data_IF_271289410943
#
_entry.id   IF_271289410943
#
_cell.length_a   1.000
_cell.length_b   1.000
_cell.length_c   1.000
_cell.angle_alpha   90.00
_cell.angle_beta   90.00
_cell.angle_gamma   90.00
#
_symmetry.space_group_name_H-M   'P 1'
#
loop_
_entity.id
_entity.type
_entity.pdbx_description
1 polymer ?
#
# COMPACT_ATOMS: atom_id res chain seq x y z
N UNK A 1 -4.03 -13.38 18.34
CA UNK A 1 -3.78 -11.78 18.27
C UNK A 1 -5.19 -11.07 17.98
N UNK A 2 -5.54 -9.99 18.78
CA UNK A 2 -6.42 -9.13 18.33
C UNK A 2 -5.87 -8.12 17.91
N UNK A 3 -5.66 -7.77 16.78
CA UNK A 3 -5.39 -6.59 15.91
C UNK A 3 -6.02 -5.51 16.71
N UNK A 4 -5.96 -4.36 17.32
CA UNK A 4 -6.58 -3.28 17.72
C UNK A 4 -6.73 -2.85 16.39
N UNK A 5 -7.31 -2.90 15.53
CA UNK A 5 -8.22 -1.82 15.17
C UNK A 5 -8.45 -0.70 15.35
N UNK A 6 -8.03 0.50 15.70
CA UNK A 6 -8.54 1.76 15.86
C UNK A 6 -8.87 2.80 15.40
N UNK A 7 -9.44 3.69 15.57
CA UNK A 7 -9.89 5.27 15.02
C UNK A 7 -8.44 5.91 14.88
N UNK A 8 -7.72 5.52 13.82
CA UNK A 8 -6.52 5.89 13.27
C UNK A 8 -7.08 6.29 11.97
N UNK A 9 -7.84 5.94 11.43
CA UNK A 9 -7.92 6.45 9.93
C UNK A 9 -8.66 8.02 9.66
N UNK A 10 -8.88 8.68 10.76
CA UNK A 10 -9.18 10.11 10.14
C UNK A 10 -7.93 10.58 10.71
N UNK A 11 -6.77 10.12 11.44
CA UNK A 11 -5.28 10.72 11.53
C UNK A 11 -4.82 10.27 10.87
N UNK A 12 -4.40 9.15 10.45
CA UNK A 12 -3.53 8.80 9.55
C UNK A 12 -4.06 7.75 8.33
N UNK A 13 -3.87 7.98 6.70
CA UNK A 13 -4.66 7.38 5.93
C UNK A 13 -3.17 6.80 5.31
N UNK A 14 -3.27 5.65 5.31
CA UNK A 14 -2.07 4.43 4.53
C UNK A 14 -3.12 3.54 3.42
N UNK A 15 -2.61 4.20 2.39
CA UNK A 15 -3.22 3.31 1.42
C UNK A 15 -3.11 1.92 1.34
N UNK A 16 -2.01 1.31 1.55
CA UNK A 16 -1.44 0.17 1.24
C UNK A 16 -0.59 -0.22 2.70
N UNK A 17 -0.45 -1.69 3.48
CA UNK A 17 -0.09 -1.51 4.18
C UNK A 17 0.58 -3.55 3.53
N UNK A 18 1.33 -3.58 4.03
CA UNK A 18 2.26 -5.14 3.57
C UNK A 18 2.37 -5.45 4.86
N UNK A 19 1.86 -6.94 4.68
CA UNK A 19 1.98 -7.84 6.05
C UNK A 19 2.99 -9.06 5.89
N UNK A 20 4.21 -9.30 6.19
CA UNK A 20 4.93 -10.35 6.10
C UNK A 20 5.15 -11.50 6.77
N UNK A 21 4.49 -12.41 6.72
CA UNK A 21 3.94 -13.52 7.28
C UNK A 21 4.96 -15.23 6.87
N UNK A 22 5.74 -14.90 8.32
CA UNK A 22 7.20 -15.83 8.06
C UNK A 22 6.88 -17.45 9.09
N UNK A 23 7.11 -18.22 8.50
CA UNK A 23 7.41 -19.76 8.93
C UNK A 23 7.47 -19.74 10.28
N UNK A 24 7.77 -20.64 11.17
CA UNK A 24 8.38 -21.25 12.28
C UNK A 24 9.77 -21.36 11.82
N UNK A 25 10.70 -21.54 10.90
CA UNK A 25 11.38 -21.67 10.10
C UNK A 25 12.15 -20.24 9.70
N UNK A 26 11.34 -19.01 9.77
CA UNK A 26 12.31 -18.00 9.83
C UNK A 26 11.87 -17.31 8.16
N UNK A 27 11.05 -18.49 7.40
CA UNK A 27 11.31 -17.96 6.10
C UNK A 27 10.15 -17.51 6.04
N UNK A 28 9.72 -16.42 4.71
CA UNK A 28 8.82 -15.80 4.46
C UNK A 28 8.30 -16.74 3.28
N UNK A 29 6.56 -16.91 4.11
CA UNK A 29 5.57 -17.56 3.23
C UNK A 29 4.45 -17.22 3.07
N UNK A 30 4.24 -15.55 2.86
CA UNK A 30 3.57 -15.10 2.12
C UNK A 30 3.43 -13.62 2.60
N UNK A 31 2.95 -12.83 1.67
CA UNK A 31 2.46 -11.45 1.61
C UNK A 31 1.28 -11.17 2.04
N UNK A 32 0.73 -10.49 2.85
CA UNK A 32 -0.83 -9.73 2.91
C UNK A 32 -0.58 -8.11 2.28
N UNK A 33 -1.12 -8.24 1.31
CA UNK A 33 -1.40 -6.71 0.75
C UNK A 33 -2.58 -5.83 1.09
N UNK A 34 -2.68 -5.08 2.52
CA UNK A 34 -4.04 -4.68 2.53
C UNK A 34 -3.97 -3.40 1.96
N UNK A 35 -5.16 -3.12 0.90
CA UNK A 35 -5.19 -1.75 0.32
C UNK A 35 -6.31 -0.93 0.98
N UNK A 36 -6.65 -0.26 1.24
CA UNK A 36 -7.40 0.82 1.55
C UNK A 36 -7.81 1.66 0.90
N UNK A 37 -9.47 2.53 0.35
CA UNK A 37 -9.94 3.42 -0.13
C UNK A 37 -9.97 4.87 0.66
N UNK A 38 -9.96 5.61 -0.14
CA UNK A 38 -10.60 6.69 0.72
C UNK A 38 -12.00 6.89 1.33
N UNK A 39 -13.13 5.85 0.77
CA UNK A 39 -14.65 5.37 1.13
C UNK A 39 -14.60 4.48 2.88
N UNK A 40 -13.51 4.69 3.57
CA UNK A 40 -13.34 3.73 4.42
C UNK A 40 -13.52 1.85 4.72
N UNK A 41 -13.13 1.63 3.13
CA UNK A 41 -13.14 0.17 2.56
C UNK A 41 -11.64 -0.39 2.35
N UNK A 42 -11.55 -1.47 2.73
CA UNK A 42 -10.26 -2.24 2.60
C UNK A 42 -10.42 -3.67 1.88
N UNK A 43 -9.83 -3.99 1.32
CA UNK A 43 -8.84 -5.39 0.95
C UNK A 43 -8.22 -6.49 0.65
N UNK A 44 -8.23 -6.96 0.87
CA UNK A 44 -6.74 -7.74 1.32
C UNK A 44 -6.56 -8.80 -0.07
N UNK A 45 -4.95 -8.39 -0.71
CA UNK A 45 -4.42 -9.16 -1.69
C UNK A 45 -2.98 -10.13 -1.01
N UNK A 46 -3.62 -11.82 -1.19
CA UNK A 46 -2.72 -12.97 -0.76
C UNK A 46 -1.92 -13.00 -1.92
N UNK A 47 -0.50 -12.92 -1.66
CA UNK A 47 0.57 -13.32 -2.26
C UNK A 47 1.46 -14.12 -1.61
N UNK A 48 1.03 -15.45 -2.19
CA UNK A 48 1.74 -16.76 -1.81
C UNK A 48 3.37 -16.82 -2.34
N UNK A 49 3.90 -17.58 -1.75
CA UNK A 49 5.48 -18.11 -2.20
C UNK A 49 6.12 -16.77 -2.54
N UNK A 50 6.30 -15.49 -1.84
CA UNK A 50 6.99 -14.77 -2.17
C UNK A 50 8.36 -14.76 -2.26
N UNK A 51 9.05 -14.54 -3.26
CA UNK A 51 11.00 -14.33 -3.83
C UNK A 51 11.13 -13.03 -3.97
N UNK A 52 12.07 -12.96 -3.65
CA UNK A 52 12.69 -11.57 -2.74
C UNK A 52 13.03 -10.57 -4.57
N UNK A 53 12.41 -9.48 -4.87
CA UNK A 53 12.73 -9.09 -6.11
C UNK A 53 11.92 -9.51 -7.57
N UNK A 54 11.68 -10.33 -7.31
CA UNK A 54 10.28 -11.06 -8.24
C UNK A 54 9.18 -10.62 -8.19
N UNK A 55 8.51 -9.96 -9.49
CA UNK A 55 7.02 -9.33 -9.48
C UNK A 55 5.76 -10.78 -8.98
N UNK A 56 4.95 -10.63 -8.02
CA UNK A 56 3.93 -11.10 -7.92
C UNK A 56 2.42 -10.75 -8.62
N UNK A 57 1.60 -10.85 -9.58
CA UNK A 57 0.41 -10.81 -9.68
C UNK A 57 -0.77 -11.06 -8.99
N UNK A 58 -1.28 -10.16 -8.79
CA UNK A 58 -3.15 -10.19 -8.43
C UNK A 58 -3.79 -9.16 -9.55
N UNK A 59 -5.14 -10.00 -9.61
CA UNK A 59 -6.08 -9.19 -10.27
C UNK A 59 -6.69 -8.43 -9.93
N UNK A 60 -6.88 -6.67 -10.38
CA UNK A 60 -7.10 -5.87 -9.57
C UNK A 60 -9.03 -6.11 -9.66
N UNK A 61 -9.42 -6.29 -8.03
CA UNK A 61 -10.93 -6.26 -7.91
C UNK A 61 -11.61 -5.38 -6.59
N UNK A 62 -10.60 -4.88 -6.19
CA UNK A 62 -10.78 -3.29 -5.46
C UNK A 62 -10.48 -2.27 -6.20
N UNK A 63 -11.88 -1.40 -5.67
CA UNK A 63 -12.15 0.07 -6.43
C UNK A 63 -11.45 0.88 -5.47
N UNK A 64 -10.06 1.55 -5.81
CA UNK A 64 -9.23 2.82 -4.81
C UNK A 64 -9.87 4.01 -5.06
N UNK A 65 -9.82 4.49 -6.32
CA UNK A 65 -9.86 5.82 -7.06
C UNK A 65 -11.25 5.87 -8.12
N UNK A 66 -11.61 6.84 -7.67
CA UNK A 66 -13.03 7.06 -8.92
C UNK A 66 -12.39 7.46 -10.25
N UNK A 67 -11.18 7.53 -10.00
CA UNK A 67 -10.46 7.74 -11.57
C UNK A 67 -9.39 6.79 -12.42
N UNK A 68 -9.55 5.68 -11.91
CA UNK A 68 -9.00 4.09 -12.41
C UNK A 68 -10.30 3.27 -12.14
N UNK A 69 -10.56 2.12 -13.33
CA UNK A 69 -11.54 1.46 -13.54
C UNK A 69 -11.03 0.28 -12.41
N UNK A 70 -12.29 -0.75 -12.60
CA UNK A 70 -11.57 -1.89 -11.34
C UNK A 70 -11.72 -3.00 -12.39
N UNK A 71 -10.18 -2.93 -13.11
CA UNK A 71 -9.87 -3.76 -14.30
C UNK A 71 -8.22 -3.73 -14.24
N UNK A 72 -7.54 -4.93 -15.07
CA UNK A 72 -6.06 -4.97 -14.89
C UNK A 72 -5.66 -5.71 -13.81
N UNK A 73 -4.44 -5.63 -13.67
CA UNK A 73 -3.66 -6.70 -12.52
C UNK A 73 -2.91 -5.63 -11.94
N UNK A 74 -2.16 -5.92 -10.62
CA UNK A 74 -1.43 -5.05 -9.85
C UNK A 74 0.18 -6.00 -9.60
N UNK A 75 0.92 -5.89 -10.07
CA UNK A 75 2.68 -6.56 -9.65
C UNK A 75 2.76 -5.71 -9.09
N UNK A 76 3.21 -6.46 -7.85
CA UNK A 76 3.95 -6.10 -6.27
C UNK A 76 5.68 -6.75 -6.07
N UNK A 77 6.13 -6.30 -6.11
CA UNK A 77 7.85 -6.21 -5.79
C UNK A 77 8.01 -5.97 -4.79
N UNK A 78 8.95 -6.76 -3.77
CA UNK A 78 9.00 -6.44 -2.33
C UNK A 78 10.55 -7.19 -2.34
N UNK A 79 11.50 -6.20 -1.71
CA UNK A 79 12.86 -6.05 -2.26
C UNK A 79 13.59 -5.64 -0.44
N UNK A 80 14.00 -6.59 0.33
CA UNK A 80 14.84 -5.97 1.28
C UNK A 80 16.23 -6.15 1.42
N UNK A 81 16.77 -5.70 1.43
CA UNK A 81 18.41 -5.21 1.48
C UNK A 81 18.70 -5.64 2.69
N UNK A 82 19.86 -6.65 3.15
CA UNK A 82 20.43 -6.61 4.67
C UNK A 82 21.89 -6.18 4.47
N UNK A 83 21.99 -5.14 4.76
CA UNK A 83 23.39 -5.16 4.91
C UNK A 83 24.05 -5.21 6.11
N UNK A 84 25.17 -4.88 6.09
CA UNK A 84 26.22 -5.11 7.35
C UNK A 84 25.73 -4.89 8.72
N UNK A 85 26.28 -4.92 9.43
CA UNK A 85 25.96 -4.72 11.43
C UNK A 85 25.99 -2.80 11.22
N UNK A 86 27.02 -2.26 9.56
CA UNK A 86 26.99 -0.84 10.43
C UNK A 86 26.19 0.04 9.07
N UNK A 87 25.20 -0.63 8.05
CA UNK A 87 24.15 0.01 7.60
C UNK A 87 22.89 -0.70 8.06
N UNK A 88 22.12 0.37 8.06
CA UNK A 88 20.56 -0.12 7.98
C UNK A 88 19.92 -0.81 7.68
N UNK A 89 19.24 -2.40 7.43
CA UNK A 89 18.30 -2.66 6.77
C UNK A 89 17.74 -1.40 5.85
N UNK A 90 17.59 -1.73 4.28
CA UNK A 90 16.65 -0.70 3.69
C UNK A 90 15.54 -1.85 2.85
N UNK A 91 14.05 -1.22 3.18
CA UNK A 91 12.75 -2.03 2.47
C UNK A 91 12.89 -1.20 1.19
N UNK A 92 12.59 -1.77 0.10
CA UNK A 92 11.72 -1.24 -1.34
C UNK A 92 10.22 -2.25 -1.50
N UNK A 93 9.11 -1.36 -1.49
CA UNK A 93 8.13 -1.78 -1.79
C UNK A 93 7.93 -0.98 -3.22
N UNK A 94 7.40 -2.35 -4.26
CA UNK A 94 7.24 -1.69 -5.62
C UNK A 94 5.95 -1.96 -6.30
N UNK A 95 4.45 -1.15 -6.74
CA UNK A 95 3.13 -1.90 -6.96
C UNK A 95 2.83 -1.01 -8.49
N UNK A 96 2.92 -2.04 -8.98
CA UNK A 96 2.36 -1.85 -10.63
C UNK A 96 1.00 -2.08 -10.89
N UNK A 97 0.62 -0.69 -11.88
CA UNK A 97 -0.73 -1.54 -12.08
C UNK A 97 -0.92 -1.39 -13.47
N UNK A 98 -1.35 -2.53 -14.08
CA UNK A 98 -1.22 -2.43 -15.54
C UNK A 98 -2.87 -2.74 -16.51
N UNK A 99 -3.26 -2.52 -17.17
CA UNK A 99 -4.31 -2.80 -17.70
C UNK A 99 -3.70 -3.40 -19.19
N UNK A 100 -4.65 -3.60 -20.40
CA UNK A 100 -4.62 -4.64 -21.32
C UNK A 100 -3.75 -3.75 -22.41
N UNK A 101 -3.51 -2.13 -22.11
CA UNK A 101 -2.31 -1.23 -22.68
C UNK A 101 -0.99 -1.64 -22.48
N UNK A 102 -0.62 -2.13 -20.84
CA UNK A 102 0.30 -1.89 -20.43
C UNK A 102 0.43 -1.34 -19.11
N UNK A 103 1.76 -0.77 -18.55
CA UNK A 103 1.84 -0.46 -16.68
C UNK A 103 0.43 1.47 -17.28
N UNK A 104 -0.17 1.35 -16.40
CA UNK A 104 -1.04 2.43 -15.96
C UNK A 104 -0.23 3.38 -15.02
N UNK A 105 -0.31 2.85 -13.68
CA UNK A 105 0.59 3.16 -12.46
C UNK A 105 1.54 2.62 -12.11
N UNK A 106 2.75 3.15 -11.99
CA UNK A 106 4.16 2.80 -11.26
C UNK A 106 4.46 3.82 -9.84
N UNK A 107 3.98 2.59 -8.81
CA UNK A 107 4.61 3.66 -7.54
C UNK A 107 5.73 2.50 -6.96
N UNK A 108 6.72 3.45 -6.37
CA UNK A 108 7.65 2.83 -5.07
C UNK A 108 7.69 3.64 -3.94
N UNK A 109 7.77 2.47 -2.70
CA UNK A 109 8.08 3.28 -1.12
C UNK A 109 9.54 2.53 -1.36
N UNK A 110 10.59 3.49 -0.59
CA UNK A 110 11.64 2.97 0.08
C UNK A 110 11.82 3.51 1.20
N UNK A 111 12.34 2.63 2.15
CA UNK A 111 12.69 3.77 3.44
C UNK A 111 13.95 2.36 4.56
N UNK A 112 14.73 3.28 5.28
CA UNK A 112 15.59 2.74 6.27
C UNK A 112 14.53 2.05 7.30
N UNK A 113 14.70 0.51 7.74
CA UNK A 113 14.42 0.36 9.11
C UNK A 113 15.16 0.73 9.94
N UNK A 114 14.09 0.88 11.17
CA UNK A 114 14.42 1.78 12.39
C UNK A 114 13.97 0.77 13.57
N UNK A 115 14.79 0.56 14.85
CA UNK A 115 13.76 0.35 15.38
C UNK A 115 13.05 1.35 16.09
N UNK A 116 11.63 1.07 17.02
CA UNK A 116 10.67 1.46 17.37
C UNK A 116 10.87 1.77 18.73
N UNK A 117 11.66 2.86 18.62
CA UNK A 117 11.96 3.27 19.96
C UNK A 117 11.00 4.72 20.33
N UNK A 118 10.81 4.75 21.88
CA UNK A 118 10.05 6.18 22.13
C UNK A 118 10.30 7.30 21.44
N UNK A 119 11.84 7.32 21.71
CA UNK A 119 12.85 8.68 21.10
C UNK A 119 12.72 8.79 19.30
N UNK A 120 12.54 7.68 18.66
CA UNK A 120 11.91 7.75 17.11
C UNK A 120 11.01 8.24 16.70
N UNK A 121 9.68 7.70 17.44
CA UNK A 121 8.12 7.76 17.34
C UNK A 121 8.47 9.23 18.13
N UNK A 122 8.66 9.81 19.07
CA UNK A 122 8.59 11.80 18.94
C UNK A 122 9.63 12.43 18.04
N UNK A 123 10.66 12.11 17.57
CA UNK A 123 11.05 12.60 16.17
C UNK A 123 9.98 12.31 14.95
N UNK A 124 9.66 11.67 14.98
CA UNK A 124 8.60 11.44 13.83
C UNK A 124 7.52 12.30 14.31
N UNK A 125 6.94 12.79 15.05
CA UNK A 125 5.70 13.18 15.04
C UNK A 125 5.72 14.73 15.09
N UNK A 126 7.18 15.07 15.91
CA UNK A 126 7.57 16.27 16.16
C UNK A 126 8.11 16.93 14.01
N UNK A 127 8.94 15.52 13.87
CA UNK A 127 9.49 16.43 12.38
C UNK A 127 7.99 16.62 11.17
N UNK A 128 6.86 16.01 11.52
CA UNK A 128 5.84 15.44 10.56
C UNK A 128 4.35 15.65 11.32
N UNK A 129 4.55 16.68 11.94
CA UNK A 129 3.15 17.19 12.65
C UNK A 129 1.78 17.08 11.78
N UNK A 130 1.90 17.90 10.38
CA UNK A 130 0.80 17.75 9.65
C UNK A 130 0.92 16.86 8.56
N UNK A 131 1.08 15.72 8.59
CA UNK A 131 1.69 14.48 7.51
C UNK A 131 0.45 14.50 7.03
N UNK A 132 -0.60 14.29 7.58
CA UNK A 132 -1.55 13.52 7.30
C UNK A 132 -2.84 14.53 7.10
N UNK A 133 -2.80 15.85 7.24
CA UNK A 133 -3.39 17.15 6.75
C UNK A 133 -2.47 17.44 5.37
N UNK A 134 -0.95 16.81 5.16
CA UNK A 134 -0.91 17.51 4.06
C UNK A 134 -1.14 16.33 3.05
N UNK A 135 -1.30 14.86 3.52
CA UNK A 135 -1.32 14.27 2.83
C UNK A 135 -3.01 14.55 1.86
N UNK A 136 -4.12 14.42 2.66
CA UNK A 136 -5.34 14.52 2.34
C UNK A 136 -5.03 15.43 1.32
N UNK A 137 -4.45 17.05 1.66
CA UNK A 137 -5.14 18.55 1.13
C UNK A 137 -4.45 17.84 -0.44
N UNK A 138 -3.39 17.26 -0.55
CA UNK A 138 -2.86 16.50 -2.10
C UNK A 138 -3.27 15.77 -2.80
N UNK A 139 -3.71 14.69 -1.70
CA UNK A 139 -5.43 14.09 -2.30
C UNK A 139 -6.28 14.86 -3.40
N UNK A 140 -7.12 15.75 -2.43
CA UNK A 140 -8.13 16.39 -3.16
C UNK A 140 -7.68 17.58 -4.19
N UNK A 141 -6.41 17.91 -3.90
CA UNK A 141 -6.13 19.23 -4.99
C UNK A 141 -5.87 18.21 -6.33
N UNK A 142 -5.14 17.17 -6.42
CA UNK A 142 -5.05 16.32 -7.54
C UNK A 142 -6.60 15.65 -8.06
N UNK A 143 -7.59 15.51 -7.43
CA UNK A 143 -8.79 15.00 -7.71
C UNK A 143 -9.46 15.99 -8.32
N UNK A 144 -9.11 17.39 -7.90
CA UNK A 144 -9.39 18.43 -8.93
C UNK A 144 -9.36 18.87 -9.91
N UNK A 145 -7.57 18.44 -9.67
CA UNK A 145 -6.84 18.67 -11.20
C UNK A 145 -7.92 17.74 -12.12
N UNK A 146 -7.65 16.60 -11.88
CA UNK A 146 -8.36 15.27 -12.58
C UNK A 146 -9.85 15.82 -13.35
N UNK A 147 -10.11 16.20 -12.33
CA UNK A 147 -12.28 16.35 -12.16
C UNK A 147 -11.88 17.91 -13.56
N UNK A 148 -10.72 18.68 -13.65
CA UNK A 148 -10.58 19.89 -14.24
C UNK A 148 -10.28 19.43 -16.09
N UNK A 149 -9.46 18.70 -15.88
CA UNK A 149 -9.19 17.81 -17.09
C UNK A 149 -10.05 17.55 -17.90
N UNK A 150 -11.46 16.49 -17.05
CA UNK A 150 -12.43 15.93 -17.44
C UNK A 150 -12.17 14.51 -18.09
N UNK A 151 -11.31 14.25 -16.85
CA UNK A 151 -10.79 12.93 -16.63
C UNK A 151 -11.89 11.84 -16.24
N UNK A 152 -12.28 10.58 -17.34
CA UNK A 152 -13.45 9.71 -16.66
C UNK A 152 -13.54 9.81 -15.36
N UNK A 153 -14.97 10.15 -14.80
CA UNK A 153 -14.87 9.20 -13.60
C UNK A 153 -16.00 8.05 -13.53
N UNK A 154 -15.44 6.97 -13.07
CA UNK A 154 -15.83 5.81 -12.73
C UNK A 154 -16.63 5.99 -11.22
N UNK A 155 -18.07 5.44 -11.44
CA UNK A 155 -18.60 5.05 -10.78
C UNK A 155 -18.29 4.01 -9.35
N UNK A 156 -17.91 4.04 -8.25
CA UNK A 156 -17.72 3.11 -7.20
C UNK A 156 -18.72 1.50 -7.70
N UNK A 157 -18.33 0.67 -8.04
CA UNK A 157 -18.79 -0.80 -8.11
C UNK A 157 -19.48 -1.76 -6.48
N UNK A 158 -20.55 -2.40 -6.44
CA UNK A 158 -20.26 -2.89 -5.33
C UNK A 158 -18.81 -3.92 -4.79
N UNK A 159 -18.40 -3.32 -3.32
CA UNK A 159 -17.18 -3.95 -2.64
C UNK A 159 -16.91 -5.95 -3.38
N UNK A 160 -15.88 -6.47 -3.70
CA UNK A 160 -15.99 -7.89 -4.07
C UNK A 160 -16.61 -8.57 -2.64
N UNK A 161 -17.30 -9.58 -2.65
CA UNK A 161 -18.02 -10.59 -1.36
C UNK A 161 -16.76 -11.07 -0.73
N UNK A 162 -15.51 -11.21 -1.27
CA UNK A 162 -14.46 -11.43 -0.70
C UNK A 162 -13.57 -10.69 -0.09
N UNK A 163 -13.05 -10.88 1.40
CA UNK A 163 -12.24 -9.77 2.05
C UNK A 163 -10.56 -10.25 1.48
N UNK A 164 -10.69 -11.30 0.96
CA UNK A 164 -8.90 -11.62 0.79
C UNK A 164 -9.21 -12.30 -0.97
N UNK A 165 -8.48 -11.79 -1.40
CA UNK A 165 -7.94 -12.41 -3.15
C UNK A 165 -6.61 -12.72 -3.31
N UNK A 166 -6.12 -13.90 -3.35
CA UNK A 166 -4.98 -14.74 -4.16
C UNK A 166 -4.79 -14.65 -5.64
#
# INVERSE_FOLDING_TARGET
MTGVQTCALPILFKPVSSWYVHGRDGRLRAVVAEVNNTFGERHCYLLDHPQEGCAMTARKVFHVSPFCEVSGSYQFRFLRTWHSPAQPDRTVVRIDLHDEQGPLIQTSISGRLQAVTTSNLRRIIWRHPLLTLGVMVRIHWHALQLWRKRVRFFHKPTPPADFVTR
#
